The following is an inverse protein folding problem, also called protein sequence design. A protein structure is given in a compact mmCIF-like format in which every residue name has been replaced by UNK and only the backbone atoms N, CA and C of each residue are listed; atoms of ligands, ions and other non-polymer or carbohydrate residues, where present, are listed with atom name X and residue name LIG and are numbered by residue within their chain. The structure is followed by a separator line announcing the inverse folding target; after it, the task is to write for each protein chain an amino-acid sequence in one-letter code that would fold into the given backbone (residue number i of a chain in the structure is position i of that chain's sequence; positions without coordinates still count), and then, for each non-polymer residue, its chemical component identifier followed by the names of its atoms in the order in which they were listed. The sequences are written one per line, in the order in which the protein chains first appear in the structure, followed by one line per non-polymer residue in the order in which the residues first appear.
data_IF_043417361038
#
_entry.id   IF_043417361038
#
_cell.length_a   1.000
_cell.length_b   1.000
_cell.length_c   1.000
_cell.angle_alpha   90.00
_cell.angle_beta   90.00
_cell.angle_gamma   90.00
#
_symmetry.space_group_name_H-M   'P 1'
#
loop_
_entity.id
_entity.type
_entity.pdbx_description
1 polymer ?
#
# COMPACT_ATOMS: atom_id res chain seq x y z
N UNK A 1 -24.74 21.53 4.56
CA UNK A 1 -23.92 21.07 2.97
C UNK A 1 -22.12 21.34 3.54
N UNK A 2 -21.79 20.01 3.14
CA UNK A 2 -20.11 20.04 3.91
C UNK A 2 -19.29 19.10 2.70
N UNK A 3 -19.18 19.98 1.86
CA UNK A 3 -18.44 19.04 0.29
C UNK A 3 -16.69 19.35 0.63
N UNK A 4 -16.93 18.71 1.47
CA UNK A 4 -15.24 18.25 1.36
C UNK A 4 -14.92 17.23 0.47
N UNK A 5 -14.10 17.65 -0.49
CA UNK A 5 -13.41 16.91 -1.67
C UNK A 5 -12.71 16.29 -0.92
N UNK A 6 -12.65 14.50 -1.26
CA UNK A 6 -11.64 13.59 -0.47
C UNK A 6 -10.54 13.94 -1.65
N UNK A 7 -10.09 15.00 -1.20
CA UNK A 7 -8.27 15.85 -2.20
C UNK A 7 -7.55 14.84 -1.35
N UNK A 8 -7.41 13.50 -1.89
CA UNK A 8 -6.29 12.84 -2.25
C UNK A 8 -4.96 12.60 -0.94
N UNK A 9 -4.73 14.15 -0.57
CA UNK A 9 -3.86 13.43 0.82
C UNK A 9 -4.59 13.04 1.96
N UNK A 10 -5.83 13.56 2.44
CA UNK A 10 -6.55 12.83 3.53
C UNK A 10 -6.71 11.48 3.72
N UNK A 11 -6.51 11.18 2.27
CA UNK A 11 -6.59 8.94 1.93
C UNK A 11 -5.40 8.61 2.45
N UNK A 12 -4.54 9.42 2.25
CA UNK A 12 -3.48 8.79 2.73
C UNK A 12 -2.65 9.36 4.31
N UNK A 13 -3.12 10.01 4.46
CA UNK A 13 -2.88 10.17 6.09
C UNK A 13 -4.02 9.08 6.84
N UNK A 14 -5.32 9.09 6.83
CA UNK A 14 -5.91 8.06 6.82
C UNK A 14 -5.55 6.60 6.97
N UNK A 15 -4.70 6.16 5.77
CA UNK A 15 -3.66 5.13 5.91
C UNK A 15 -3.07 4.63 6.97
N UNK A 16 -2.22 5.56 7.24
CA UNK A 16 -0.80 5.35 8.55
C UNK A 16 -0.91 5.99 9.82
N UNK A 17 -2.53 6.63 9.60
CA UNK A 17 -2.66 6.89 10.94
C UNK A 17 -4.57 6.71 11.57
N UNK A 18 -4.86 5.24 11.31
CA UNK A 18 -6.37 4.98 11.33
C UNK A 18 -6.42 5.43 13.05
N UNK A 19 -7.50 5.58 12.97
CA UNK A 19 -7.69 5.44 14.45
C UNK A 19 -9.07 4.51 14.68
N UNK A 20 -8.66 3.54 15.75
CA UNK A 20 -9.64 2.15 15.51
C UNK A 20 -10.41 2.23 17.03
N UNK A 21 -11.56 1.69 16.67
CA UNK A 21 -12.45 1.86 17.68
C UNK A 21 -13.03 -0.09 17.52
N UNK A 22 -12.99 -0.28 18.58
CA UNK A 22 -13.66 -1.49 18.92
C UNK A 22 -14.60 -1.57 20.24
N UNK A 23 -15.33 -2.50 19.52
CA UNK A 23 -16.47 -2.91 21.05
C UNK A 23 -15.83 -3.79 21.63
N UNK A 24 -16.53 -3.87 22.83
CA UNK A 24 -15.85 -5.24 23.96
C UNK A 24 -17.06 -5.75 23.81
N UNK A 25 -16.82 -6.95 24.53
CA UNK A 25 -18.06 -8.07 24.89
C UNK A 25 -19.40 -7.51 25.82
N UNK A 26 -18.33 -6.19 26.89
CA UNK A 26 -19.16 -5.63 28.27
C UNK A 26 -20.32 -4.52 27.40
N UNK A 27 -20.42 -4.31 26.13
CA UNK A 27 -20.86 -2.98 25.65
C UNK A 27 -20.05 -1.65 25.98
N UNK A 28 -18.28 -1.76 26.48
CA UNK A 28 -17.62 -0.52 26.09
C UNK A 28 -17.33 -0.31 24.94
N UNK A 29 -16.36 0.72 24.60
CA UNK A 29 -15.68 0.98 23.28
C UNK A 29 -14.58 1.28 23.79
N UNK A 30 -13.37 0.77 23.45
CA UNK A 30 -11.88 0.87 22.97
C UNK A 30 -11.48 1.72 22.12
N UNK A 31 -11.10 3.01 22.10
CA UNK A 31 -10.32 3.86 21.51
C UNK A 31 -9.44 3.67 21.28
N UNK A 32 -8.18 3.29 20.44
CA UNK A 32 -6.93 2.82 20.20
C UNK A 32 -6.26 3.92 19.17
N UNK A 33 -5.59 4.81 19.75
CA UNK A 33 -5.02 5.92 18.69
C UNK A 33 -3.87 5.28 18.70
N UNK A 34 -3.79 6.36 17.30
CA UNK A 34 -2.55 5.68 16.09
C UNK A 34 -1.12 5.68 16.82
N UNK A 35 0.11 5.74 16.29
CA UNK A 35 1.62 5.54 16.88
C UNK A 35 1.52 5.69 18.72
N UNK A 36 0.83 4.24 18.26
CA UNK A 36 1.17 4.01 20.13
C UNK A 36 0.80 5.17 21.40
N UNK A 37 0.08 6.32 20.36
CA UNK A 37 -0.65 7.53 22.22
C UNK A 37 -1.38 6.67 22.77
N UNK A 38 -1.69 5.59 22.89
CA UNK A 38 -2.53 4.97 24.20
C UNK A 38 -3.65 4.12 23.56
N UNK A 39 -4.29 3.62 24.51
CA UNK A 39 -6.16 3.41 24.07
C UNK A 39 -6.59 3.92 25.59
N UNK A 40 -7.77 4.50 25.15
CA UNK A 40 -8.98 4.75 25.56
C UNK A 40 -9.83 4.20 25.89
N UNK A 41 -11.13 3.69 26.93
CA UNK A 41 -12.23 3.24 27.09
C UNK A 41 -12.85 3.82 27.42
N UNK A 42 -14.42 3.81 26.63
CA UNK A 42 -15.77 4.73 26.93
C UNK A 42 -16.66 3.73 27.22
N UNK A 43 -17.46 4.26 27.61
CA UNK A 43 -19.04 3.40 27.90
C UNK A 43 -20.08 4.29 27.31
N UNK A 44 -20.83 3.77 27.19
CA UNK A 44 -22.39 4.31 26.63
C UNK A 44 -22.78 4.61 27.99
N UNK A 45 -22.93 6.43 27.55
CA UNK A 45 -23.85 6.81 28.80
C UNK A 45 -25.45 7.20 28.08
N UNK A 46 -25.62 8.30 26.95
CA UNK A 46 -26.82 7.56 26.00
C UNK A 46 -27.11 7.42 24.67
N UNK A 47 -27.58 6.94 23.80
CA UNK A 47 -27.80 6.87 22.71
C UNK A 47 -26.78 6.94 21.61
N UNK A 48 -25.95 6.15 21.18
CA UNK A 48 -24.81 7.17 20.41
C UNK A 48 -23.64 7.72 20.81
N UNK A 49 -23.96 8.23 22.49
CA UNK A 49 -22.99 8.97 23.29
C UNK A 49 -21.97 8.14 24.10
N UNK A 50 -20.95 7.92 23.84
CA UNK A 50 -20.08 7.60 24.95
C UNK A 50 -19.30 8.15 25.56
N UNK A 51 -19.01 8.11 27.00
CA UNK A 51 -17.79 8.91 27.48
C UNK A 51 -17.21 8.32 27.97
N UNK A 52 -16.02 8.95 28.06
CA UNK A 52 -14.37 8.09 28.63
C UNK A 52 -14.54 7.66 29.89
N UNK A 53 -13.89 6.46 30.15
CA UNK A 53 -14.08 5.79 31.66
C UNK A 53 -12.80 6.55 32.91
N UNK A 54 -13.21 7.44 33.18
CA UNK A 54 -12.34 8.19 34.48
C UNK A 54 -12.03 9.42 33.88
N UNK A 55 -12.63 9.76 32.53
CA UNK A 55 -12.35 11.28 31.87
C UNK A 55 -13.62 12.23 31.72
N UNK A 56 -13.07 13.05 30.92
CA UNK A 56 -14.33 13.96 30.42
C UNK A 56 -14.75 13.71 28.95
N UNK A 57 -13.55 12.83 27.70
CA UNK A 57 -13.79 13.09 26.99
C UNK A 57 -15.01 12.47 26.23
N UNK A 58 -15.55 12.84 24.78
CA UNK A 58 -16.45 12.10 24.34
C UNK A 58 -16.65 11.54 22.93
N UNK A 59 -17.28 10.94 22.65
CA UNK A 59 -17.47 9.96 20.94
C UNK A 59 -18.92 10.03 20.98
N UNK A 60 -19.35 10.89 19.87
CA UNK A 60 -20.15 10.32 19.47
C UNK A 60 -20.90 10.10 17.99
N UNK A 61 -21.61 8.72 18.15
CA UNK A 61 -21.70 8.37 16.28
C UNK A 61 -23.01 8.70 16.24
N UNK A 62 -22.75 8.68 14.59
CA UNK A 62 -23.86 9.46 13.45
C UNK A 62 -24.31 8.32 12.22
N UNK A 63 -25.30 8.24 12.26
CA UNK A 63 -25.95 7.20 11.23
C UNK A 63 -25.85 8.52 9.72
N UNK A 64 -25.74 7.39 8.93
CA UNK A 64 -26.10 7.90 7.41
C UNK A 64 -26.86 6.71 6.57
N UNK A 65 -28.06 7.07 6.51
CA UNK A 65 -28.72 5.99 5.17
C UNK A 65 -29.40 4.88 6.82
N UNK A 66 -29.37 4.82 8.07
CA UNK A 66 -29.51 4.15 8.64
C UNK A 66 -28.52 3.02 9.36
N UNK A 67 -27.40 3.60 8.99
CA UNK A 67 -25.53 2.95 9.41
C UNK A 67 -24.71 4.06 10.08
N UNK A 68 -24.22 3.53 11.23
CA UNK A 68 -23.18 4.51 11.89
C UNK A 68 -21.93 4.84 10.64
N UNK A 69 -22.24 5.73 10.36
CA UNK A 69 -20.93 6.02 9.50
C UNK A 69 -19.72 6.92 9.78
N UNK A 70 -20.29 7.79 10.36
CA UNK A 70 -19.39 8.81 11.16
C UNK A 70 -19.38 9.14 12.97
N UNK A 71 -18.09 9.83 13.48
CA UNK A 71 -18.02 9.73 14.39
C UNK A 71 -16.98 11.03 15.33
N UNK A 72 -17.66 11.41 15.92
CA UNK A 72 -17.14 13.27 16.18
C UNK A 72 -16.59 12.60 17.69
N UNK A 73 -14.95 12.95 17.88
CA UNK A 73 -14.37 12.67 19.50
C UNK A 73 -13.81 13.93 19.81
N UNK A 74 -14.19 14.64 20.96
CA UNK A 74 -14.32 15.80 21.72
C UNK A 74 -12.84 16.18 21.65
N UNK A 75 -12.00 15.42 21.67
CA UNK A 75 -10.71 15.85 22.04
C UNK A 75 -10.04 16.32 20.49
N UNK A 76 -10.53 16.43 19.42
CA UNK A 76 -10.41 16.93 18.12
C UNK A 76 -12.12 17.09 17.40
N UNK A 77 -12.53 18.24 17.94
CA UNK A 77 -13.80 18.83 17.60
C UNK A 77 -13.99 18.87 15.82
N UNK A 78 -12.33 19.63 15.52
CA UNK A 78 -12.67 19.78 14.01
C UNK A 78 -12.42 18.99 13.02
N UNK A 79 -12.47 17.35 13.67
CA UNK A 79 -11.95 16.55 12.80
C UNK A 79 -13.41 15.92 13.25
N UNK A 80 -14.06 14.78 12.11
CA UNK A 80 -14.91 13.89 11.68
C UNK A 80 -14.27 12.81 11.28
N UNK A 81 -14.82 11.58 12.07
CA UNK A 81 -14.22 10.24 11.60
C UNK A 81 -15.70 9.39 11.06
N UNK A 82 -14.68 9.01 9.99
CA UNK A 82 -15.27 8.14 8.95
C UNK A 82 -15.24 6.81 8.56
N UNK A 83 -16.24 5.66 8.90
CA UNK A 83 -15.77 4.71 9.05
C UNK A 83 -15.39 4.23 7.35
N UNK A 84 -14.36 3.29 7.76
CA UNK A 84 -13.52 3.17 6.22
C UNK A 84 -14.78 1.86 5.87
N UNK A 85 -14.43 1.96 4.60
CA UNK A 85 -14.80 0.54 3.95
C UNK A 85 -14.07 -0.55 3.96
N UNK A 86 -14.73 -2.12 3.78
CA UNK A 86 -13.88 -3.37 3.72
C UNK A 86 -12.45 -3.45 3.11
N UNK A 87 -12.12 -2.97 1.62
CA UNK A 87 -11.23 -2.33 0.87
C UNK A 87 -10.36 -1.31 1.23
N UNK A 88 -10.80 -0.63 2.10
CA UNK A 88 -10.08 0.72 2.47
C UNK A 88 -9.00 0.40 4.08
N UNK A 89 -9.35 -0.79 4.34
CA UNK A 89 -8.59 -1.30 5.70
C UNK A 89 -7.26 -1.01 5.81
N UNK A 90 -6.43 -0.63 5.94
CA UNK A 90 -4.46 -0.62 5.57
C UNK A 90 -4.10 -2.22 5.84
N UNK A 91 -4.90 -3.39 6.79
CA UNK A 91 -4.12 -4.34 6.55
C UNK A 91 -3.98 -5.07 5.16
N UNK A 92 -5.21 -5.23 4.65
CA UNK A 92 -5.45 -5.61 3.27
C UNK A 92 -3.93 -5.18 2.33
N UNK A 93 -4.30 -3.57 2.26
CA UNK A 93 -3.18 -2.77 1.50
C UNK A 93 -1.19 -3.29 2.03
N UNK A 94 -1.14 -3.39 2.95
CA UNK A 94 0.45 -4.02 4.06
C UNK A 94 0.34 -5.63 3.53
N UNK A 95 -0.20 -6.16 3.22
CA UNK A 95 -0.18 -7.29 2.86
C UNK A 95 0.42 -7.53 1.57
N UNK A 96 -0.22 -6.83 0.16
CA UNK A 96 -0.30 -6.66 -0.77
C UNK A 96 0.80 -5.87 -1.42
N UNK A 97 1.50 -5.18 -0.44
CA UNK A 97 2.59 -4.31 -0.57
C UNK A 97 3.84 -5.26 -0.27
N UNK A 98 3.46 -6.41 0.74
CA UNK A 98 4.72 -7.25 1.35
C UNK A 98 4.43 -8.12 0.61
N UNK A 99 4.01 -8.55 0.14
CA UNK A 99 3.46 -9.73 -1.27
C UNK A 99 4.91 -9.35 -2.72
N UNK A 100 4.28 -8.13 -2.94
CA UNK A 100 4.65 -7.53 -4.28
C UNK A 100 6.11 -7.39 -3.71
N UNK A 101 6.95 -6.75 -2.87
CA UNK A 101 8.34 -6.18 -2.53
C UNK A 101 8.87 -8.07 -2.43
N UNK A 102 8.33 -8.61 -1.87
CA UNK A 102 8.95 -10.07 -2.21
C UNK A 102 9.27 -10.11 -3.59
N UNK A 103 8.08 -10.49 -4.43
CA UNK A 103 8.22 -10.67 -6.29
C UNK A 103 9.11 -9.75 -6.62
N UNK A 104 9.25 -8.86 -6.40
CA UNK A 104 10.15 -7.58 -6.93
C UNK A 104 11.29 -7.55 -6.45
N UNK A 105 11.73 -8.24 -5.35
CA UNK A 105 13.21 -8.81 -4.73
C UNK A 105 13.85 -9.91 -5.18
N UNK A 106 13.06 -10.83 -5.59
CA UNK A 106 13.12 -12.15 -6.33
C UNK A 106 13.65 -11.78 -7.81
N UNK A 107 12.74 -11.02 -8.70
CA UNK A 107 12.91 -10.33 -9.95
C UNK A 107 13.71 -9.58 -10.42
N UNK A 108 14.77 -8.46 -9.32
CA UNK A 108 15.55 -7.87 -9.41
C UNK A 108 17.27 -8.45 -9.31
N UNK A 109 16.50 -9.52 -7.98
CA UNK A 109 18.34 -10.22 -7.71
C UNK A 109 18.33 -11.56 -8.07
N UNK A 110 16.89 -11.86 -8.41
CA UNK A 110 17.59 -13.55 -9.13
C UNK A 110 18.34 -13.70 -10.39
N UNK A 111 18.34 -12.64 -11.18
CA UNK A 111 18.95 -13.36 -12.40
C UNK A 111 20.37 -12.64 -11.97
N UNK A 112 21.02 -11.60 -11.24
CA UNK A 112 22.34 -11.71 -10.86
C UNK A 112 22.56 -12.49 -9.66
N UNK A 113 22.12 -12.90 -9.09
CA UNK A 113 21.88 -13.93 -7.67
C UNK A 113 22.62 -15.42 -8.90
N UNK A 114 21.62 -15.54 -9.45
CA UNK A 114 22.00 -16.71 -10.15
C UNK A 114 23.25 -16.77 -11.58
N UNK A 115 23.48 -15.68 -11.76
CA UNK A 115 23.92 -15.31 -12.90
C UNK A 115 25.46 -15.71 -11.91
N UNK A 116 26.25 -14.98 -11.03
CA UNK A 116 26.81 -15.23 -9.89
C UNK A 116 26.82 -16.80 -9.45
N UNK A 117 26.25 -17.41 -8.80
CA UNK A 117 26.51 -18.50 -9.04
C UNK A 117 26.49 -19.45 -9.81
N UNK A 118 26.61 -19.28 -10.75
CA UNK A 118 26.94 -20.14 -12.55
C UNK A 118 28.29 -19.53 -12.32
N UNK A 119 29.28 -18.96 -12.23
CA UNK A 119 30.05 -18.08 -12.53
C UNK A 119 31.22 -18.87 -11.35
N UNK A 120 30.61 -19.16 -9.69
CA UNK A 120 31.07 -19.48 -8.34
C UNK A 120 31.16 -21.13 -8.95
N UNK A 121 29.79 -21.17 -8.80
CA UNK A 121 29.41 -22.87 -8.65
C UNK A 121 29.12 -23.52 -9.71
N UNK A 122 29.53 -23.33 -11.11
CA UNK A 122 29.37 -23.93 -12.61
C UNK A 122 27.90 -24.52 -12.61
N UNK A 123 26.96 -24.24 -11.95
CA UNK A 123 25.87 -24.64 -12.56
C UNK A 123 25.48 -24.79 -13.87
N UNK A 124 25.25 -26.07 -14.51
CA UNK A 124 24.65 -26.11 -15.66
C UNK A 124 23.28 -25.29 -16.25
N UNK A 125 22.80 -24.91 -17.72
CA UNK A 125 21.70 -24.34 -17.82
C UNK A 125 20.70 -25.16 -18.41
N UNK A 126 19.93 -25.49 -17.44
CA UNK A 126 18.06 -26.24 -17.87
C UNK A 126 17.40 -25.35 -18.53
N UNK A 127 16.77 -26.02 -19.51
CA UNK A 127 15.31 -25.23 -20.65
C UNK A 127 15.80 -24.66 -21.15
N UNK A 128 14.97 -23.30 -22.01
CA UNK A 128 15.21 -22.73 -23.27
C UNK A 128 15.33 -21.45 -23.07
N UNK A 129 16.79 -20.92 -23.50
CA UNK A 129 17.18 -19.72 -23.07
C UNK A 129 16.27 -18.35 -23.29
N UNK A 130 16.21 -17.74 -22.95
CA UNK A 130 15.47 -16.60 -22.85
C UNK A 130 15.75 -15.22 -23.41
N UNK A 131 15.10 -14.20 -23.96
CA UNK A 131 15.76 -13.02 -24.05
C UNK A 131 16.03 -12.52 -22.97
N UNK A 132 17.27 -12.11 -23.05
CA UNK A 132 17.96 -11.01 -22.03
C UNK A 132 17.02 -10.13 -21.74
N UNK A 133 16.64 -9.52 -22.67
CA UNK A 133 15.65 -8.04 -22.40
C UNK A 133 14.33 -8.53 -21.44
N UNK A 134 13.84 -9.77 -21.55
CA UNK A 134 12.77 -10.36 -20.55
C UNK A 134 13.25 -10.02 -19.11
N UNK A 135 14.39 -10.33 -18.99
CA UNK A 135 15.08 -10.15 -17.65
C UNK A 135 15.46 -8.72 -17.51
N UNK A 136 16.19 -7.95 -17.90
CA UNK A 136 16.03 -6.76 -17.93
C UNK A 136 14.79 -5.93 -17.49
N UNK A 137 13.95 -5.93 -18.54
CA UNK A 137 12.81 -5.31 -17.83
C UNK A 137 12.13 -5.90 -16.67
N UNK A 138 11.95 -7.08 -16.55
CA UNK A 138 11.08 -7.87 -15.16
C UNK A 138 12.07 -6.87 -14.29
N UNK A 139 13.43 -7.51 -14.16
CA UNK A 139 14.54 -6.84 -13.09
C UNK A 139 14.61 -5.32 -12.69
N UNK A 140 14.83 -4.70 -13.97
CA UNK A 140 14.31 -3.19 -14.00
C UNK A 140 12.75 -2.76 -13.65
N UNK A 141 12.24 -2.99 -13.66
CA UNK A 141 10.62 -2.79 -13.37
C UNK A 141 10.48 -2.98 -12.02
N UNK A 142 10.94 -4.08 -11.43
CA UNK A 142 11.09 -4.14 -9.91
C UNK A 142 11.93 -3.27 -9.11
N UNK A 143 13.33 -3.19 -9.65
CA UNK A 143 14.13 -2.07 -9.33
C UNK A 143 13.82 -0.80 -8.91
N UNK A 144 12.93 -0.48 -10.01
CA UNK A 144 11.86 0.89 -9.47
C UNK A 144 11.09 0.78 -9.14
N UNK A 145 9.87 0.23 -9.17
CA UNK A 145 8.73 0.14 -7.69
C UNK A 145 9.41 -0.28 -6.18
N UNK A 146 10.89 -0.57 -6.21
CA UNK A 146 11.35 -1.08 -4.84
C UNK A 146 12.27 0.44 -4.22
N UNK A 147 13.52 1.25 -5.46
CA UNK A 147 13.45 2.77 -4.88
C UNK A 147 12.23 3.45 -4.78
N UNK A 148 11.39 3.36 -5.97
CA UNK A 148 9.94 4.28 -5.11
C UNK A 148 9.15 4.17 -4.07
N UNK A 149 9.52 2.64 -3.39
CA UNK A 149 9.07 2.63 -2.24
C UNK A 149 9.75 2.88 -0.70
N UNK A 150 11.39 3.00 -1.16
CA UNK A 150 12.45 3.59 -0.68
C UNK A 150 12.45 4.62 -0.20
N UNK A 151 11.99 5.55 -1.94
CA UNK A 151 11.67 7.10 -2.06
C UNK A 151 10.55 7.16 -0.71
N UNK A 152 9.58 6.56 -0.83
CA UNK A 152 8.19 6.82 -0.25
C UNK A 152 8.29 6.58 1.42
N UNK A 153 9.14 5.64 1.68
CA UNK A 153 9.04 5.63 3.17
C UNK A 153 10.06 6.90 3.90
N UNK A 154 11.64 6.93 2.93
CA UNK A 154 11.86 8.29 3.59
C UNK A 154 11.10 9.39 3.08
N UNK A 155 10.28 9.97 2.66
CA UNK A 155 9.22 10.90 2.45
C UNK A 155 8.65 10.91 3.85
N UNK A 156 8.00 9.70 3.92
CA UNK A 156 7.06 9.38 5.11
C UNK A 156 7.52 9.19 6.56
N UNK A 157 9.22 9.24 6.51
CA UNK A 157 9.45 9.42 7.90
C UNK A 157 9.59 10.85 8.49
N UNK A 158 9.27 11.71 7.87
CA UNK A 158 9.20 13.27 8.36
C UNK A 158 7.65 13.93 7.72
N UNK A 159 6.61 13.55 8.90
CA UNK A 159 5.44 13.69 8.06
C UNK A 159 4.82 15.12 8.05
N UNK A 160 5.57 15.76 8.92
CA UNK A 160 5.81 17.45 8.80
C UNK A 160 5.92 18.44 7.47
N UNK A 161 6.92 17.87 7.02
CA UNK A 161 7.22 18.44 5.80
C UNK A 161 5.66 18.53 4.85
N UNK A 162 5.30 17.23 5.13
CA UNK A 162 3.74 16.84 3.99
C UNK A 162 2.83 18.31 4.40
N UNK A 163 2.66 18.82 5.48
CA UNK A 163 2.16 19.72 6.05
C UNK A 163 2.23 21.55 5.69
N UNK A 164 3.24 21.52 4.98
CA UNK A 164 3.92 22.52 4.28
C UNK A 164 4.55 22.34 3.12
N UNK A 165 3.61 21.38 2.54
CA UNK A 165 3.89 21.13 1.22
C UNK A 165 4.20 19.78 0.69
N UNK A 166 3.82 19.46 -1.23
CA UNK A 166 4.81 18.00 -1.34
C UNK A 166 5.67 18.19 -1.69
N UNK A 167 6.80 17.23 -0.80
CA UNK A 167 8.33 17.11 -1.08
C UNK A 167 8.94 16.22 -2.03
N UNK A 168 9.74 17.75 -2.73
CA UNK A 168 10.43 17.36 -4.18
C UNK A 168 10.80 15.98 -4.48
N UNK A 169 11.09 15.05 -3.06
CA UNK A 169 11.47 13.71 -3.41
C UNK A 169 10.52 12.95 -3.60
N UNK A 170 9.23 13.26 -3.26
CA UNK A 170 7.84 12.70 -3.15
C UNK A 170 7.82 12.45 -4.95
N UNK A 171 7.73 13.58 -5.13
CA UNK A 171 7.25 14.01 -6.34
C UNK A 171 8.65 13.16 -7.40
N UNK A 172 9.60 12.85 -7.41
CA UNK A 172 10.75 12.19 -7.67
C UNK A 172 10.24 10.87 -7.88
N UNK A 173 10.22 10.43 -6.67
CA UNK A 173 9.03 9.04 -6.66
C UNK A 173 7.96 8.64 -7.67
N UNK A 174 7.16 9.27 -7.66
CA UNK A 174 6.12 9.14 -8.49
C UNK A 174 6.66 9.00 -9.60
N UNK A 175 7.86 9.52 -10.56
CA UNK A 175 8.53 9.37 -11.54
C UNK A 175 8.40 7.96 -11.52
N UNK A 176 9.26 7.39 -10.74
CA UNK A 176 9.93 5.52 -10.96
C UNK A 176 9.14 5.28 -10.81
N UNK A 177 7.35 4.99 -10.14
CA UNK A 177 6.31 4.10 -10.43
C UNK A 177 5.51 3.85 -11.78
N UNK A 178 5.50 5.48 -12.24
CA UNK A 178 5.53 5.65 -13.67
C UNK A 178 6.22 5.04 -14.73
N UNK A 179 7.42 5.31 -14.79
CA UNK A 179 8.27 4.41 -15.26
C UNK A 179 8.28 2.98 -15.31
N UNK A 180 8.06 2.69 -14.11
CA UNK A 180 8.05 1.12 -14.10
C UNK A 180 6.68 0.52 -14.47
N UNK A 181 5.78 1.50 -14.49
CA UNK A 181 4.18 1.02 -15.28
C UNK A 181 4.44 0.73 -16.88
N UNK A 182 5.19 1.77 -17.55
CA UNK A 182 5.89 1.73 -19.15
C UNK A 182 6.37 0.02 -19.27
N UNK A 183 7.29 -0.12 -18.21
CA UNK A 183 7.77 -1.10 -18.04
C UNK A 183 6.96 -2.63 -18.07
N UNK A 184 6.13 -2.50 -16.98
CA UNK A 184 4.94 -3.87 -16.89
C UNK A 184 4.24 -4.06 -18.53
N UNK A 185 4.51 -2.99 -19.24
CA UNK A 185 3.32 -3.50 -20.60
C UNK A 185 4.50 -4.39 -21.60
N UNK A 186 5.87 -4.02 -21.28
CA UNK A 186 7.04 -4.77 -21.52
C UNK A 186 7.36 -6.36 -21.56
N UNK A 187 6.48 -6.27 -20.18
CA UNK A 187 6.79 -7.81 -19.10
C UNK A 187 5.53 -8.48 -19.90
N UNK A 188 3.91 -7.94 -19.53
CA UNK A 188 3.12 -8.34 -20.29
C UNK A 188 3.42 -8.99 -21.53
N UNK A 189 3.96 -8.50 -22.32
CA UNK A 189 4.27 -9.07 -23.43
C UNK A 189 5.04 -10.04 -23.89
N UNK A 190 6.43 -10.35 -22.59
CA UNK A 190 7.26 -11.27 -22.57
C UNK A 190 6.82 -12.84 -21.52
N UNK A 191 5.57 -12.49 -21.02
CA UNK A 191 4.75 -12.99 -19.90
C UNK A 191 4.03 -13.86 -21.01
N UNK A 192 3.07 -13.07 -21.73
CA UNK A 192 2.27 -13.91 -22.99
C UNK A 192 3.36 -14.91 -24.08
N UNK A 193 4.31 -14.62 -24.28
CA UNK A 193 5.18 -15.01 -25.07
C UNK A 193 6.48 -16.33 -24.31
N UNK A 194 6.39 -16.04 -23.07
CA UNK A 194 6.90 -17.33 -22.70
C UNK A 194 5.95 -18.22 -22.19
N UNK A 195 4.83 -18.23 -22.26
CA UNK A 195 3.77 -19.29 -22.27
C UNK A 195 3.53 -19.80 -23.96
N UNK A 196 3.42 -18.83 -24.88
CA UNK A 196 3.34 -19.49 -25.53
C UNK A 196 4.35 -20.40 -26.92
N UNK A 197 5.55 -19.57 -26.25
CA UNK A 197 6.89 -20.10 -27.28
C UNK A 197 7.37 -20.72 -26.03
N UNK A 198 6.82 -21.45 -25.14
CA UNK A 198 7.39 -22.23 -23.87
C UNK A 198 9.03 -21.64 -23.67
N UNK A 199 9.14 -20.68 -23.48
CA UNK A 199 10.40 -20.28 -22.45
C UNK A 199 10.30 -20.95 -21.55
N UNK A 200 12.14 -21.26 -21.05
CA UNK A 200 12.01 -21.57 -19.73
C UNK A 200 11.20 -22.63 -18.96
N UNK A 201 12.16 -23.27 -17.71
CA UNK A 201 10.99 -24.44 -17.32
C UNK A 201 10.07 -23.60 -16.86
N UNK A 202 9.05 -24.39 -16.20
CA UNK A 202 7.32 -24.40 -15.57
C UNK A 202 7.37 -23.41 -14.86
N UNK A 203 8.38 -23.50 -13.53
CA UNK A 203 8.64 -22.73 -12.34
C UNK A 203 9.01 -21.64 -12.77
N UNK A 204 9.88 -21.38 -13.92
CA UNK A 204 10.41 -20.11 -14.22
C UNK A 204 9.16 -19.28 -14.90
N UNK A 205 8.15 -19.86 -15.69
CA UNK A 205 7.33 -18.72 -15.99
C UNK A 205 6.03 -18.52 -15.15
N UNK A 206 6.25 -19.64 -14.40
CA UNK A 206 5.01 -19.25 -13.25
C UNK A 206 5.10 -17.80 -12.08
N UNK A 207 6.85 -17.76 -12.07
CA UNK A 207 7.63 -16.90 -11.32
C UNK A 207 7.29 -15.37 -12.25
N UNK A 208 7.74 -15.67 -13.31
CA UNK A 208 7.86 -14.08 -14.29
C UNK A 208 6.22 -14.03 -14.20
N UNK A 209 5.12 -14.73 -14.02
CA UNK A 209 3.90 -14.54 -14.52
C UNK A 209 3.31 -13.62 -12.85
N UNK A 210 3.40 -14.20 -11.80
CA UNK A 210 3.65 -14.02 -10.29
C UNK A 210 3.69 -12.66 -10.71
N UNK A 211 5.01 -11.92 -10.90
CA UNK A 211 5.92 -10.64 -11.18
C UNK A 211 5.29 -10.09 -11.67
N UNK A 212 4.37 -9.98 -12.67
CA UNK A 212 3.46 -9.08 -13.46
C UNK A 212 2.44 -9.08 -12.64
N UNK A 213 1.54 -9.75 -11.97
CA UNK A 213 0.31 -9.52 -11.46
C UNK A 213 0.84 -9.13 -10.13
N UNK A 214 1.86 -8.96 -9.69
CA UNK A 214 2.22 -7.71 -8.22
C UNK A 214 2.52 -7.04 -9.06
N UNK A 215 2.91 -6.15 -10.40
CA UNK A 215 3.26 -5.62 -10.94
C UNK A 215 2.28 -4.46 -11.03
N UNK A 216 0.89 -5.40 -11.47
CA UNK A 216 -0.19 -4.85 -11.76
C UNK A 216 -1.16 -4.46 -10.60
N UNK A 217 -1.62 -5.63 -9.69
CA UNK A 217 -1.88 -4.81 -8.46
C UNK A 217 -1.46 -3.93 -7.43
N UNK A 218 0.25 -3.68 -7.52
CA UNK A 218 0.69 -2.38 -7.17
C UNK A 218 0.65 -1.35 -8.03
N UNK A 219 0.52 -1.11 -9.40
CA UNK A 219 -0.03 -0.40 -10.09
C UNK A 219 -1.52 0.33 -9.63
N UNK A 220 -2.52 -0.83 -9.17
CA UNK A 220 -3.77 -0.50 -8.88
C UNK A 220 -4.13 -0.05 -8.00
N UNK A 221 -2.66 -0.61 -6.55
CA UNK A 221 -3.29 0.07 -5.34
C UNK A 221 -2.44 1.60 -5.11
N UNK A 222 -1.22 2.02 -6.45
CA UNK A 222 -0.96 3.51 -6.59
C UNK A 222 -1.79 4.15 -6.68
N UNK A 223 -2.64 3.85 -7.93
CA UNK A 223 -3.82 4.27 -8.44
C UNK A 223 -5.37 4.55 -7.65
N UNK A 224 -5.84 4.03 -6.54
CA UNK A 224 -6.52 3.70 -5.66
C UNK A 224 -5.49 4.99 -4.89
N UNK A 225 -4.77 5.00 -4.32
CA UNK A 225 -4.02 6.29 -3.11
C UNK A 225 -3.89 7.59 -3.96
N UNK A 226 -4.07 7.70 -5.27
CA UNK A 226 -3.85 9.34 -6.39
C UNK A 226 -2.21 9.09 -6.45
N UNK A 227 -1.36 7.99 -6.23
CA UNK A 227 -0.10 8.26 -6.04
C UNK A 227 0.14 7.52 -7.58
N UNK A 228 -0.30 7.50 -8.50
CA UNK A 228 -0.13 7.45 -9.75
C UNK A 228 -0.29 8.83 -11.12
N UNK A 229 0.65 9.00 -11.48
CA UNK A 229 0.56 10.22 -12.39
C UNK A 229 0.52 11.24 -12.18
N UNK A 230 0.90 12.10 -10.60
CA UNK A 230 1.42 13.61 -9.93
C UNK A 230 -0.60 13.60 -9.71
N UNK A 231 -1.61 12.82 -10.09
CA UNK A 231 -2.90 13.34 -9.23
C UNK A 231 -3.09 13.67 -8.00
N UNK A 232 -2.48 14.42 -7.59
CA UNK A 232 -2.44 15.07 -6.09
C UNK A 232 -3.60 15.92 -6.65
#
# INVERSE_FOLDING_TARGET
MNRRSYTKFDKLVALLTPVKIKATPEGNLLLVMPAGLGTKAFVETEQDIFREVGGQETIIFREDKGQIRYAFYSAFPEMAFVKLKAYQIPSFHYLLIGLSVVLFLTAALGWPISALGRVVCRRKRFGNPAPKAARWLAGGMSALFLLFLVGLAVALSDLEQFFFGIPALFKIGLAFSVAAGVLAVGVLVFTLLAWRKKYWTGCARVHYTLVFLAATAFLWLLNFWNLLGWKF
#
